data_IF_626536771057
#
_entry.id   IF_626536771057
#
_cell.length_a   1.000
_cell.length_b   1.000
_cell.length_c   1.000
_cell.angle_alpha   90.00
_cell.angle_beta   90.00
_cell.angle_gamma   90.00
#
_symmetry.space_group_name_H-M   'P 1'
#
loop_
_entity.id
_entity.type
_entity.pdbx_description
1 polymer ?
#
# COMPACT_ATOMS: atom_id res chain seq x y z
N UNK A 1 -2.08 4.58 8.68
CA UNK A 1 -3.18 5.20 7.40
C UNK A 1 -4.48 4.55 8.16
N UNK A 2 -4.16 3.16 7.78
CA UNK A 2 -5.65 1.83 7.89
C UNK A 2 -6.81 3.02 9.44
N UNK A 3 -6.23 2.70 10.19
CA UNK A 3 -6.85 2.90 11.54
C UNK A 3 -7.11 4.26 11.18
N UNK A 4 -6.67 5.13 10.92
CA UNK A 4 -6.99 6.52 11.01
C UNK A 4 -7.87 6.65 9.93
N UNK A 5 -7.96 6.07 8.76
CA UNK A 5 -9.12 5.86 7.79
C UNK A 5 -10.55 5.65 8.45
N UNK A 6 -10.11 4.19 9.22
CA UNK A 6 -11.66 3.63 9.53
C UNK A 6 -11.99 4.58 10.69
N UNK A 7 -11.23 5.11 11.47
CA UNK A 7 -11.73 6.34 12.28
C UNK A 7 -12.88 7.50 11.68
N UNK A 8 -12.03 7.80 10.52
CA UNK A 8 -12.95 9.05 10.20
C UNK A 8 -13.98 8.64 9.04
N UNK A 9 -13.74 7.58 8.46
CA UNK A 9 -15.32 7.33 7.20
C UNK A 9 -16.02 6.24 7.98
N UNK A 10 -15.05 5.63 9.41
CA UNK A 10 -16.33 4.50 9.47
C UNK A 10 -15.90 3.20 9.11
N UNK A 11 -17.00 1.86 9.06
CA UNK A 11 -16.31 0.68 8.71
C UNK A 11 -16.55 0.85 7.74
N UNK A 12 -15.66 0.47 6.62
CA UNK A 12 -15.22 0.05 5.57
C UNK A 12 -14.75 -1.28 5.03
N UNK A 13 -15.57 -2.72 4.60
CA UNK A 13 -15.42 -3.77 4.51
C UNK A 13 -13.71 -3.87 3.77
N UNK A 14 -13.13 -3.27 3.03
CA UNK A 14 -12.21 -2.93 2.07
C UNK A 14 -10.72 -2.66 3.22
N UNK A 15 -11.15 -1.53 4.07
CA UNK A 15 -10.19 -1.17 5.25
C UNK A 15 -10.40 -2.41 6.20
N UNK A 16 -11.39 -3.08 6.95
CA UNK A 16 -11.13 -4.12 7.57
C UNK A 16 -10.00 -5.61 6.80
N UNK A 17 -11.11 -6.12 5.84
CA UNK A 17 -9.66 -6.41 4.68
C UNK A 17 -8.36 -6.24 4.90
N UNK A 18 -7.51 -4.88 4.20
CA UNK A 18 -6.36 -4.53 4.80
C UNK A 18 -6.15 -4.83 6.05
N UNK A 19 -6.74 -4.47 6.89
CA UNK A 19 -6.22 -4.58 8.29
C UNK A 19 -6.15 -6.11 9.12
N UNK A 20 -6.58 -6.94 8.36
CA UNK A 20 -6.62 -8.80 8.52
C UNK A 20 -5.55 -9.03 8.19
N UNK A 21 -4.43 -8.27 7.22
CA UNK A 21 -3.37 -8.78 6.93
C UNK A 21 -2.04 -8.58 8.19
N UNK A 22 -1.69 -9.81 8.72
CA UNK A 22 -0.22 -8.80 9.06
C UNK A 22 1.16 -8.25 8.28
N UNK A 23 1.19 -8.65 7.21
CA UNK A 23 2.23 -7.92 6.53
C UNK A 23 1.53 -7.65 4.74
N UNK A 24 0.39 -6.67 5.01
CA UNK A 24 -0.13 -6.31 3.27
C UNK A 24 0.81 -5.79 2.59
N UNK A 25 2.10 -6.01 3.24
CA UNK A 25 3.37 -5.02 1.88
C UNK A 25 4.22 -6.01 2.00
N UNK A 26 3.89 -7.43 1.91
CA UNK A 26 5.01 -8.36 1.75
C UNK A 26 5.22 -8.67 0.12
N UNK A 27 6.62 -8.71 -0.21
CA UNK A 27 6.56 -9.33 -1.31
C UNK A 27 6.75 -10.60 -1.42
N UNK A 28 6.24 -11.55 -1.05
CA UNK A 28 6.23 -12.67 -1.19
C UNK A 28 5.11 -13.01 -1.04
N UNK A 29 4.26 -13.48 -2.46
CA UNK A 29 2.91 -14.23 -2.51
C UNK A 29 2.98 -14.90 -3.60
N UNK A 30 1.83 -16.00 -3.53
CA UNK A 30 2.02 -17.11 -4.44
C UNK A 30 0.42 -16.83 -4.88
N UNK A 31 -0.11 -17.08 -6.43
CA UNK A 31 -1.14 -17.52 -6.21
C UNK A 31 -1.52 -18.26 -7.85
N UNK A 32 -2.59 -18.76 -7.84
CA UNK A 32 -2.40 -19.79 -9.01
C UNK A 32 -2.87 -18.96 -10.50
N UNK A 33 -2.34 -19.83 -11.17
CA UNK A 33 -2.24 -18.93 -12.99
C UNK A 33 -3.29 -18.01 -13.16
N UNK A 34 -4.48 -18.61 -12.92
CA UNK A 34 -5.92 -18.03 -13.29
C UNK A 34 -6.18 -17.00 -12.79
N UNK A 35 -5.78 -16.52 -11.30
CA UNK A 35 -5.96 -15.32 -10.71
C UNK A 35 -4.93 -14.29 -11.52
N UNK A 36 -3.75 -14.36 -11.71
CA UNK A 36 -2.79 -13.38 -12.64
C UNK A 36 -3.15 -12.76 -13.90
N UNK A 37 -4.28 -14.16 -14.69
CA UNK A 37 -4.98 -13.23 -15.81
C UNK A 37 -6.12 -12.59 -15.31
N UNK A 38 -6.69 -12.86 -14.49
CA UNK A 38 -7.99 -12.00 -14.39
C UNK A 38 -7.35 -10.39 -13.39
N UNK A 39 -6.55 -10.39 -12.63
CA UNK A 39 -6.28 -9.52 -11.80
C UNK A 39 -5.39 -8.19 -12.92
N UNK A 40 -5.70 -7.09 -12.57
CA UNK A 40 -4.85 -5.68 -12.90
C UNK A 40 -3.43 -6.26 -12.10
N UNK A 41 -1.96 -5.67 -12.44
CA UNK A 41 -1.27 -5.56 -11.28
C UNK A 41 -0.16 -4.46 -11.79
N UNK A 42 -0.48 -3.81 -10.48
CA UNK A 42 0.24 -2.14 -10.68
C UNK A 42 2.18 -2.80 -10.82
N UNK A 43 2.48 -1.45 -11.55
CA UNK A 43 3.69 -1.83 -11.68
C UNK A 43 5.26 -0.79 -10.81
N UNK A 44 3.86 0.14 -10.08
CA UNK A 44 4.43 1.24 -8.75
C UNK A 44 5.08 0.73 -7.89
N UNK A 45 5.05 1.54 -6.77
CA UNK A 45 5.27 0.62 -5.15
C UNK A 45 4.35 0.75 -4.56
N UNK A 46 2.71 0.55 -5.70
CA UNK A 46 1.85 0.42 -4.59
C UNK A 46 1.52 -0.84 -5.17
N UNK A 47 1.99 -2.00 -6.05
CA UNK A 47 2.16 -3.35 -6.46
C UNK A 47 1.17 -4.05 -4.86
N UNK A 48 1.50 -4.32 -4.04
CA UNK A 48 1.11 -5.41 -3.10
C UNK A 48 -0.05 -4.92 -2.67
N UNK A 49 -0.62 -3.53 -2.27
CA UNK A 49 -1.69 -3.02 -2.18
C UNK A 49 -2.80 -3.13 -3.35
N UNK A 50 -2.14 -2.89 -4.62
CA UNK A 50 -2.82 -2.76 -5.71
C UNK A 50 -3.47 -4.58 -6.27
N UNK A 51 -2.37 -5.39 -5.80
CA UNK A 51 -2.68 -6.66 -6.15
C UNK A 51 -3.62 -7.38 -5.04
N UNK A 52 -3.75 -6.99 -3.99
CA UNK A 52 -4.93 -7.02 -2.31
C UNK A 52 -6.04 -6.33 -2.71
N UNK A 53 -5.83 -5.59 -3.54
CA UNK A 53 -7.34 -4.55 -4.12
C UNK A 53 -8.06 -5.01 -5.00
N UNK A 54 -7.55 -5.56 -5.83
CA UNK A 54 -8.03 -6.26 -7.09
C UNK A 54 -8.20 -8.00 -6.42
N UNK A 55 -7.82 -8.78 -5.71
CA UNK A 55 -8.28 -9.94 -5.12
C UNK A 55 -8.87 -9.71 -4.23
N UNK A 56 -9.26 -8.78 -3.74
CA UNK A 56 -10.32 -8.39 -2.92
C UNK A 56 -11.59 -8.31 -3.94
N UNK A 57 -11.39 -7.57 -4.76
CA UNK A 57 -12.76 -6.86 -5.73
C UNK A 57 -12.83 -8.39 -6.33
N UNK A 58 -12.16 -9.03 -7.05
CA UNK A 58 -12.80 -10.22 -7.99
C UNK A 58 -12.85 -12.08 -7.42
N UNK A 59 -12.58 -12.03 -6.00
CA UNK A 59 -11.96 -13.08 -5.08
C UNK A 59 -13.12 -13.17 -3.54
N UNK A 60 -13.70 -14.23 -3.35
CA UNK A 60 -14.29 -14.36 -2.01
C UNK A 60 -12.95 -14.63 -0.97
N UNK A 61 -12.95 -13.79 -0.20
CA UNK A 61 -12.14 -13.96 1.22
C UNK A 61 -11.76 -15.13 1.61
N UNK A 62 -12.98 -16.56 1.40
CA UNK A 62 -12.61 -17.53 2.02
C UNK A 62 -11.28 -18.73 0.91
N UNK A 63 -11.19 -17.38 -0.12
CA UNK A 63 -9.85 -18.24 -1.51
C UNK A 63 -8.50 -17.24 -1.09
N UNK A 64 -8.67 -16.59 0.08
CA UNK A 64 -7.30 -16.13 0.47
C UNK A 64 -6.98 -16.43 1.91
N UNK A 65 -5.62 -16.52 2.38
CA UNK A 65 -4.97 -17.19 2.92
C UNK A 65 -3.53 -16.37 3.18
N UNK A 66 -3.01 -15.98 4.50
CA UNK A 66 -1.79 -15.70 4.87
C UNK A 66 -0.84 -17.20 5.84
N UNK A 67 0.45 -17.26 5.26
CA UNK A 67 0.86 -18.40 6.27
C UNK A 67 2.28 -17.57 6.54
N UNK A 68 2.85 -18.20 7.88
CA UNK A 68 4.35 -17.61 8.22
C UNK A 68 5.41 -18.74 6.95
N UNK A 69 6.37 -17.74 6.36
CA UNK A 69 6.89 -18.50 5.62
C UNK A 69 8.40 -18.63 6.28
N UNK A 70 8.81 -18.06 7.48
CA UNK A 70 9.92 -18.18 7.89
C UNK A 70 9.92 -17.34 9.44
N UNK A 71 10.59 -18.04 10.50
CA UNK A 71 10.47 -17.30 11.93
C UNK A 71 11.74 -15.92 11.72
N UNK A 72 12.45 -16.34 11.08
CA UNK A 72 13.03 -15.02 11.23
C UNK A 72 13.01 -14.64 9.60
N UNK A 73 12.64 -13.25 9.20
CA UNK A 73 12.69 -12.84 8.22
C UNK A 73 13.86 -11.16 7.92
N UNK A 74 14.57 -11.65 7.09
CA UNK A 74 15.53 -10.35 7.26
C UNK A 74 15.33 -10.06 5.56
N UNK A 75 15.45 -8.12 5.14
CA UNK A 75 15.28 -8.09 4.32
C UNK A 75 15.90 -6.37 3.91
N UNK A 76 16.57 -5.52 3.07
CA UNK A 76 17.06 -4.47 2.61
C UNK A 76 16.18 -3.51 3.54
N UNK A 77 17.18 -2.89 4.41
CA UNK A 77 16.27 -1.72 4.91
C UNK A 77 16.40 0.03 3.90
N UNK A 78 15.42 0.45 3.60
CA UNK A 78 15.45 1.70 3.16
C UNK A 78 15.31 2.63 3.99
N UNK A 79 16.26 3.94 3.84
CA UNK A 79 15.82 4.93 4.45
C UNK A 79 14.66 5.85 4.53
N UNK A 80 14.45 6.60 5.55
CA UNK A 80 13.28 7.07 5.38
C UNK A 80 12.80 8.34 4.53
N UNK A 81 13.85 8.58 3.67
CA UNK A 81 14.17 9.84 3.29
C UNK A 81 13.73 11.06 3.12
N UNK A 82 14.23 11.27 4.47
CA UNK A 82 13.15 12.95 4.76
C UNK A 82 13.07 13.91 4.07
N UNK A 83 14.63 13.82 3.66
CA UNK A 83 14.58 15.40 2.45
C UNK A 83 14.47 15.11 1.61
N UNK A 84 14.08 13.93 0.63
CA UNK A 84 13.84 13.85 -0.58
C UNK A 84 12.04 12.74 -0.69
N UNK A 85 11.60 13.46 -0.58
CA UNK A 85 10.01 12.92 -0.98
C UNK A 85 9.43 11.87 -1.96
N UNK A 86 10.91 11.81 -3.23
CA UNK A 86 10.75 11.07 -4.30
C UNK A 86 11.92 9.47 -4.05
N UNK A 87 11.96 9.68 -3.04
CA UNK A 87 13.13 8.26 -2.61
C UNK A 87 12.32 8.02 -1.51
N UNK A 88 13.23 6.54 -1.29
CA UNK A 88 12.83 5.51 -0.18
C UNK A 88 11.38 5.30 0.38
N UNK A 89 11.58 4.80 1.82
CA UNK A 89 9.62 4.80 2.56
C UNK A 89 9.00 6.10 2.32
N UNK A 90 9.38 7.48 1.99
CA UNK A 90 8.84 8.52 1.81
C UNK A 90 8.10 8.45 0.79
N UNK A 91 8.44 8.06 -0.12
CA UNK A 91 8.11 7.87 -2.24
C UNK A 91 6.72 6.52 -2.04
N UNK A 92 7.30 5.49 -1.16
CA UNK A 92 6.49 4.26 -1.45
C UNK A 92 5.45 4.54 -0.63
N UNK A 93 5.38 5.42 0.58
CA UNK A 93 4.16 5.59 1.72
C UNK A 93 3.43 6.46 0.47
N UNK A 94 3.81 7.92 0.19
CA UNK A 94 2.98 8.22 -0.96
C UNK A 94 2.30 7.49 -1.80
N UNK A 95 2.69 6.77 -2.50
CA UNK A 95 2.12 5.57 -3.35
C UNK A 95 1.18 5.29 -3.37
N UNK A 96 1.11 4.30 -2.32
CA UNK A 96 0.60 3.36 -1.45
C UNK A 96 -0.84 4.16 -1.11
N UNK A 97 -0.30 5.24 -0.53
CA UNK A 97 -1.26 6.68 0.48
C UNK A 97 -2.48 6.74 -1.33
N UNK A 98 -1.70 6.88 -1.85
CA UNK A 98 -2.56 7.22 -3.49
C UNK A 98 -3.64 5.98 -3.83
N UNK A 99 -2.62 5.23 -3.79
CA UNK A 99 -3.72 3.68 -4.04
C UNK A 99 -5.08 3.18 -3.38
N UNK A 100 -4.53 3.54 -1.86
CA UNK A 100 -5.75 3.19 -1.05
C UNK A 100 -7.08 4.32 -1.46
N UNK A 101 -6.50 5.74 -1.65
CA UNK A 101 -7.44 6.57 -2.19
C UNK A 101 -8.12 6.56 -3.25
N UNK A 102 -7.72 6.12 -4.02
CA UNK A 102 -7.88 5.89 -5.75
C UNK A 102 -9.13 4.41 -5.29
N UNK A 103 -8.81 3.30 -4.59
CA UNK A 103 -9.98 2.20 -4.16
C UNK A 103 -11.18 2.62 -3.50
N UNK A 104 -10.82 3.00 -2.33
CA UNK A 104 -12.00 4.24 -1.29
C UNK A 104 -12.92 4.62 -2.71
N UNK A 105 -12.41 5.94 -3.59
CA UNK A 105 -12.94 6.25 -4.38
C UNK A 105 -14.03 5.63 -5.65
N UNK A 106 -13.19 4.08 -5.67
CA UNK A 106 -14.26 3.35 -6.34
C UNK A 106 -15.12 2.91 -5.57
N UNK A 107 -15.41 3.08 -4.38
CA UNK A 107 -16.24 2.33 -3.53
C UNK A 107 -17.60 3.45 -3.16
N UNK A 108 -16.75 4.66 -3.84
CA UNK A 108 -17.93 5.73 -3.40
C UNK A 108 -17.75 6.75 -2.19
N UNK A 109 -16.56 6.73 -1.90
CA UNK A 109 -15.38 7.99 -0.57
C UNK A 109 -15.36 8.53 -1.51
N UNK A 110 -15.89 9.82 -1.32
CA UNK A 110 -15.44 11.05 -1.55
C UNK A 110 -14.15 12.16 -0.79
N UNK A 111 -13.58 11.99 -1.43
CA UNK A 111 -12.06 12.92 -0.91
C UNK A 111 -11.60 14.61 -1.10
N UNK A 112 -11.64 15.63 -0.16
CA UNK A 112 -11.30 16.88 0.08
C UNK A 112 -10.64 17.12 0.55
N UNK A 113 -10.15 18.49 0.42
CA UNK A 113 -8.91 19.12 0.85
C UNK A 113 -9.34 19.13 2.65
N UNK A 114 -10.41 19.52 3.27
CA UNK A 114 -10.51 19.10 4.17
C UNK A 114 -10.92 17.87 5.14
N UNK A 115 -10.84 16.62 3.95
CA UNK A 115 -10.85 15.04 4.61
C UNK A 115 -9.37 15.51 4.51
N UNK A 116 -8.33 15.41 3.80
CA UNK A 116 -6.72 15.42 3.79
C UNK A 116 -6.41 16.08 5.07
N UNK A 117 -7.19 17.55 5.78
CA UNK A 117 -6.92 17.96 6.79
C UNK A 117 -6.88 17.24 8.02
N UNK A 118 -8.40 16.55 7.80
CA UNK A 118 -8.90 15.55 8.94
C UNK A 118 -7.94 14.48 9.25
N UNK A 119 -7.55 13.89 8.21
CA UNK A 119 -6.80 12.84 8.06
C UNK A 119 -5.73 12.96 8.88
N UNK A 120 -4.85 14.05 8.20
CA UNK A 120 -3.16 14.52 8.84
C UNK A 120 -3.40 14.10 10.35
N UNK A 121 -4.44 14.91 10.83
CA UNK A 121 -4.32 15.28 12.44
C UNK A 121 -5.46 14.02 13.74
N UNK A 122 -6.13 12.93 12.34
CA UNK A 122 -6.06 11.80 13.24
C UNK A 122 -5.15 10.85 13.00
N UNK A 123 -4.38 10.54 11.40
CA UNK A 123 -3.27 10.05 11.73
C UNK A 123 -1.87 10.15 12.64
N UNK A 124 -2.03 11.39 12.59
CA UNK A 124 -0.86 11.91 13.43
C UNK A 124 -0.65 11.65 14.95
N UNK A 125 -2.20 12.20 15.72
CA UNK A 125 -2.26 11.39 16.99
C UNK A 125 -2.44 9.98 17.26
N UNK A 126 -2.99 9.59 16.31
CA UNK A 126 -3.45 7.79 16.34
C UNK A 126 -1.56 7.33 16.03
N UNK A 127 -0.70 7.74 15.31
CA UNK A 127 0.33 7.31 15.29
C UNK A 127 1.55 7.77 16.51
N UNK A 128 1.13 8.85 17.35
CA UNK A 128 1.61 9.07 18.77
C UNK A 128 1.73 8.35 19.86
N UNK A 129 0.29 7.86 19.68
CA UNK A 129 -0.65 7.06 20.67
C UNK A 129 0.37 5.38 20.39
N UNK A 130 0.62 4.76 19.15
CA UNK A 130 1.64 3.80 18.90
C UNK A 130 2.65 4.08 19.35
N UNK A 131 3.47 5.08 19.43
CA UNK A 131 4.58 5.44 19.63
C UNK A 131 5.06 4.84 21.06
N UNK A 132 3.99 5.61 21.92
CA UNK A 132 3.94 5.21 23.37
C UNK A 132 3.67 4.15 23.59
N UNK A 133 2.98 3.19 23.20
CA UNK A 133 2.85 1.55 23.64
C UNK A 133 3.52 0.92 22.87
N UNK A 134 4.30 1.57 22.05
CA UNK A 134 6.00 0.44 21.53
C UNK A 134 6.98 0.74 22.45
N UNK A 135 6.66 2.20 23.05
CA UNK A 135 8.19 2.50 23.82
C UNK A 135 8.16 1.59 25.12
N UNK A 136 6.60 1.31 25.96
CA UNK A 136 6.60 0.60 26.73
C UNK A 136 6.64 -0.76 26.38
N UNK A 137 6.27 -1.59 25.28
CA UNK A 137 6.76 -2.71 24.51
C UNK A 137 8.19 -3.11 24.63
N UNK A 138 9.32 -1.95 24.01
CA UNK A 138 10.83 -1.93 24.22
C UNK A 138 11.03 -2.21 25.44
N UNK A 139 10.85 -1.67 26.52
CA UNK A 139 11.07 -0.97 28.01
C UNK A 139 10.66 -2.30 29.03
N UNK A 140 9.34 -3.26 28.44
CA UNK A 140 9.57 -4.36 28.67
C UNK A 140 10.12 -5.53 28.29
N UNK A 141 10.39 -5.45 27.13
CA UNK A 141 11.45 -6.80 26.48
C UNK A 141 12.85 -6.04 26.38
N UNK A 142 13.24 -5.56 27.49
CA UNK A 142 14.55 -4.84 27.44
C UNK A 142 15.05 -3.95 26.06
N UNK A 143 14.53 -3.67 25.08
CA UNK A 143 15.02 -3.31 23.93
C UNK A 143 15.41 -1.73 23.83
N UNK A 144 16.39 -1.52 23.31
CA UNK A 144 16.17 0.46 22.63
C UNK A 144 15.15 0.84 21.64
N UNK A 145 14.79 2.18 22.55
CA UNK A 145 13.41 2.70 21.61
C UNK A 145 14.18 4.08 21.49
N UNK A 146 13.93 4.53 20.19
CA UNK A 146 14.14 5.87 19.85
C UNK A 146 13.01 6.73 19.67
N UNK A 147 12.26 7.18 20.68
CA UNK A 147 11.28 8.08 20.35
C UNK A 147 11.21 9.03 19.53
N UNK A 148 12.83 9.64 19.13
CA UNK A 148 13.08 11.09 18.36
C UNK A 148 12.74 10.98 17.01
N UNK A 149 13.56 9.79 16.66
CA UNK A 149 13.57 9.20 15.33
C UNK A 149 12.02 8.67 15.03
N UNK A 150 11.47 7.80 15.88
CA UNK A 150 9.84 7.15 15.45
C UNK A 150 8.89 8.99 15.38
N UNK A 151 9.06 9.58 16.44
CA UNK A 151 8.68 10.87 15.70
C UNK A 151 8.94 11.31 14.49
N UNK A 152 9.87 11.63 14.26
CA UNK A 152 10.60 12.20 13.03
C UNK A 152 9.71 11.70 11.97
N UNK A 153 9.93 10.40 11.87
CA UNK A 153 9.20 9.24 10.97
C UNK A 153 8.07 9.38 10.56
N UNK A 154 6.80 9.58 11.51
CA UNK A 154 5.94 10.02 11.91
C UNK A 154 5.42 11.46 10.76
N UNK A 155 6.03 12.49 11.12
CA UNK A 155 6.01 13.94 9.99
C UNK A 155 6.25 13.65 8.90
N UNK A 156 6.98 12.49 8.60
CA UNK A 156 7.46 11.71 7.21
C UNK A 156 6.01 11.59 6.60
N UNK A 157 5.54 10.53 6.96
CA UNK A 157 4.61 9.77 6.65
C UNK A 157 2.95 10.55 7.19
N UNK A 158 3.10 11.49 7.60
CA UNK A 158 1.82 12.70 7.47
C UNK A 158 1.93 13.36 6.49
N UNK A 159 2.92 13.74 5.83
CA UNK A 159 3.66 14.34 4.47
C UNK A 159 3.23 13.37 3.17
N UNK A 160 3.72 12.09 3.13
CA UNK A 160 3.46 11.57 2.38
C UNK A 160 1.49 10.93 1.80
N UNK A 161 0.97 11.36 3.11
CA UNK A 161 0.30 10.79 3.24
C UNK A 161 -1.25 12.42 2.67
N UNK A 162 -0.38 13.57 2.53
CA UNK A 162 -1.24 14.78 2.28
C UNK A 162 -0.88 15.04 0.82
N UNK A 163 0.57 14.83 0.30
CA UNK A 163 1.31 15.05 -0.70
C UNK A 163 0.10 14.27 -1.66
N UNK A 164 0.08 12.75 -1.23
CA UNK A 164 -0.90 11.67 -2.06
C UNK A 164 -2.42 12.31 -2.47
N UNK A 165 -2.96 12.58 -1.86
CA UNK A 165 -4.12 13.54 -1.41
C UNK A 165 -4.44 14.63 -2.59
N UNK A 166 -3.18 15.66 -2.28
CA UNK A 166 -3.37 16.44 -3.55
C UNK A 166 -2.80 16.31 -4.56
N UNK A 167 -1.82 15.24 -5.00
CA UNK A 167 -2.04 14.47 -6.55
C UNK A 167 -2.97 13.67 -6.39
N UNK A 168 -3.53 13.51 -5.84
CA UNK A 168 -4.95 12.27 -6.20
C UNK A 168 -6.17 13.22 -6.61
N UNK A 169 -6.45 14.73 -5.96
CA UNK A 169 -7.40 15.81 -6.37
C UNK A 169 -6.66 16.44 -7.41
N UNK A 170 -5.65 16.46 -7.50
CA UNK A 170 -4.99 17.35 -9.06
C UNK A 170 -5.21 16.65 -10.35
N UNK A 171 -5.43 15.11 -10.23
CA UNK A 171 -5.16 14.71 -11.45
C UNK A 171 -6.88 13.64 -11.65
N UNK A 172 -7.86 14.26 -11.44
CA UNK A 172 -9.14 13.36 -11.90
C UNK A 172 -9.33 12.55 -12.52
N UNK A 173 -8.39 12.58 -13.96
CA UNK A 173 -8.65 11.51 -15.13
C UNK A 173 -7.69 10.75 -15.07
N UNK A 174 -6.66 10.86 -13.91
CA UNK A 174 -5.47 9.62 -14.07
C UNK A 174 -5.83 8.21 -14.42
N UNK A 175 -5.97 7.42 -14.88
CA UNK A 175 -6.46 5.78 -15.52
C UNK A 175 -5.68 5.39 -14.23
N UNK A 176 -6.62 4.18 -13.94
CA UNK A 176 -6.17 3.21 -12.79
C UNK A 176 -5.08 2.31 -13.92
N UNK A 177 -3.86 1.66 -13.13
CA UNK A 177 -2.61 1.32 -13.48
C UNK A 177 -2.83 0.17 -13.86
N UNK A 178 -2.68 -0.06 -15.07
CA UNK A 178 -2.60 -0.87 -16.09
C UNK A 178 -3.58 -1.88 -16.73
N UNK A 179 -4.42 -1.67 -17.84
CA UNK A 179 -5.11 -2.92 -18.59
C UNK A 179 -4.48 -4.31 -17.60
N UNK A 180 -5.92 -4.98 -17.90
CA UNK A 180 -5.90 -6.64 -17.63
C UNK A 180 -5.44 -7.31 -18.88
N UNK A 181 -4.16 -8.61 -18.48
CA UNK A 181 -4.05 -9.19 -19.41
C UNK A 181 -4.93 -9.27 -20.23
N UNK A 182 -6.19 -9.84 -20.55
CA UNK A 182 -6.63 -9.62 -21.39
C UNK A 182 -7.38 -8.90 -22.20
N UNK A 183 -7.02 -7.32 -21.85
CA UNK A 183 -6.89 -6.26 -22.66
C UNK A 183 -5.91 -6.25 -23.60
N UNK A 184 -4.58 -6.53 -22.51
CA UNK A 184 -3.79 -6.60 -23.30
C UNK A 184 -3.00 -7.41 -24.30
N UNK A 185 -3.44 -8.60 -24.17
CA UNK A 185 -3.03 -9.65 -25.68
C UNK A 185 -4.25 -9.10 -26.61
N UNK A 186 -5.43 -8.60 -25.93
CA UNK A 186 -6.51 -8.15 -27.43
C UNK A 186 -6.21 -7.57 -27.87
N UNK A 187 -5.22 -6.51 -27.47
CA UNK A 187 -4.31 -4.94 -28.28
C UNK A 187 -3.26 -5.64 -28.95
N UNK A 188 -2.58 -6.74 -28.30
CA UNK A 188 -1.26 -7.01 -28.47
C UNK A 188 -0.93 -8.08 -28.53
N UNK A 189 -1.47 -8.65 -29.49
CA UNK A 189 -1.78 -10.42 -29.67
C UNK A 189 -0.33 -11.09 -29.53
N UNK A 190 0.91 -10.69 -29.57
CA UNK A 190 2.71 -10.83 -29.62
C UNK A 190 2.86 -10.89 -28.84
N UNK A 191 2.44 -9.96 -27.70
CA UNK A 191 2.93 -9.60 -26.66
C UNK A 191 3.92 -10.90 -25.93
N UNK A 192 2.51 -11.91 -25.80
CA UNK A 192 3.45 -13.34 -25.24
C UNK A 192 4.99 -13.88 -25.85
N UNK A 193 4.47 -13.77 -27.20
CA UNK A 193 5.85 -14.04 -27.85
C UNK A 193 7.03 -13.30 -27.10
N UNK A 194 6.99 -11.67 -27.51
CA UNK A 194 8.08 -10.82 -26.87
C UNK A 194 8.16 -10.95 -25.74
N UNK A 195 7.81 -11.23 -24.97
CA UNK A 195 7.76 -11.44 -23.38
C UNK A 195 9.06 -13.21 -23.48
N UNK A 196 8.80 -13.85 -24.21
CA UNK A 196 9.26 -14.74 -23.91
C UNK A 196 11.00 -14.76 -24.62
N UNK A 197 10.39 -13.74 -25.65
CA UNK A 197 12.48 -13.59 -26.45
C UNK A 197 12.54 -12.72 -25.48
N UNK A 198 12.19 -11.80 -24.74
CA UNK A 198 12.66 -10.58 -23.89
C UNK A 198 13.70 -11.47 -22.70
N UNK A 199 12.95 -12.95 -22.04
CA UNK A 199 13.19 -13.28 -21.04
C UNK A 199 14.57 -14.28 -21.44
N UNK A 200 14.63 -14.67 -22.59
CA UNK A 200 15.71 -15.62 -23.05
C UNK A 200 16.94 -15.03 -23.67
N UNK A 201 16.74 -13.53 -23.92
CA UNK A 201 17.88 -12.77 -24.37
C UNK A 201 18.95 -11.96 -23.17
N UNK A 202 18.05 -12.21 -21.57
CA UNK A 202 18.41 -11.88 -20.49
C UNK A 202 19.18 -12.98 -19.91
N UNK A 203 18.51 -14.06 -20.00
CA UNK A 203 19.00 -15.48 -19.85
C UNK A 203 20.79 -15.50 -20.40
#
# INVERSE_FOLDING_TARGET
>A
MVKALTRIIGHVDYLEFLASFRYALSGEFAMQTEVVREIRIPSDWGLEVGVLSEVYRNYSNKRICQVDIADHYDHKHQPLSAGDPDLGLSRMSRDIAKSIYRKLATQGITFSNEFFRTIKATYFRTALDYVEHYAAEAAINGLSFDRHAEEEAIEVFVQSIIDAGQDFLANPLEAPFIPNWNRVVSALPEVGGALIDAVRADA
#
